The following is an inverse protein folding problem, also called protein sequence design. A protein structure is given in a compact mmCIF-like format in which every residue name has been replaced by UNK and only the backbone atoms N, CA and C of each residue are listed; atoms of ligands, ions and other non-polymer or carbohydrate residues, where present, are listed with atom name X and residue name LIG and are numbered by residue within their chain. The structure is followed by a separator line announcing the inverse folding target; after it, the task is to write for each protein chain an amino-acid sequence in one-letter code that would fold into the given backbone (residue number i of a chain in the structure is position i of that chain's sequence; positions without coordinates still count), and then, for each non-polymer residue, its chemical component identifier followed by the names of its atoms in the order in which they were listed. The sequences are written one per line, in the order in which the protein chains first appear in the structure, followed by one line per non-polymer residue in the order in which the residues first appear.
data_IF_120882972856
#
_entry.id   IF_120882972856
#
_cell.length_a   1.000
_cell.length_b   1.000
_cell.length_c   1.000
_cell.angle_alpha   90.00
_cell.angle_beta   90.00
_cell.angle_gamma   90.00
#
_symmetry.space_group_name_H-M   'P 1'
#
loop_
_entity.id
_entity.type
_entity.pdbx_description
1 polymer ?
2 non-polymer ?
3 water ?
#
# COMPACT_ATOMS: atom_id res chain seq x y z
N UNK A 6 -9.19 -6.04 11.06
CA UNK A 6 -8.44 -4.78 10.89
C UNK A 6 -9.09 -3.81 9.88
N UNK A 7 -9.86 -2.83 10.37
CA UNK A 7 -10.43 -1.79 9.49
C UNK A 7 -9.39 -0.80 8.89
N UNK A 8 -9.18 -0.95 7.58
CA UNK A 8 -8.32 -0.06 6.82
C UNK A 8 -9.21 0.80 5.97
N UNK A 9 -8.93 2.11 5.92
CA UNK A 9 -9.75 3.07 5.17
C UNK A 9 -8.90 3.81 4.15
N UNK A 10 -9.54 4.40 3.15
CA UNK A 10 -8.85 5.16 2.14
C UNK A 10 -9.02 6.64 2.47
N UNK A 11 -7.92 7.28 2.87
CA UNK A 11 -7.89 8.73 3.16
C UNK A 11 -7.26 9.41 1.95
N UNK A 12 -8.09 9.85 1.01
CA UNK A 12 -7.62 10.53 -0.22
C UNK A 12 -6.90 11.83 0.07
N UNK A 13 -7.37 12.54 1.08
CA UNK A 13 -6.80 13.85 1.46
C UNK A 13 -5.38 13.78 1.99
N UNK A 14 -5.05 12.69 2.65
CA UNK A 14 -3.67 12.43 3.03
C UNK A 14 -2.95 11.46 2.07
N UNK A 15 -3.62 11.06 0.99
CA UNK A 15 -3.06 10.08 0.06
C UNK A 15 -2.54 8.84 0.80
N UNK A 16 -3.37 8.25 1.66
CA UNK A 16 -2.96 7.00 2.32
C UNK A 16 -4.09 6.03 2.50
N UNK A 17 -3.75 4.75 2.65
CA UNK A 17 -4.70 3.77 3.15
C UNK A 17 -4.23 3.59 4.58
N UNK A 18 -5.16 3.67 5.53
CA UNK A 18 -4.71 3.67 6.93
C UNK A 18 -5.67 2.94 7.85
N UNK A 19 -5.20 2.54 9.04
CA UNK A 19 -6.10 2.11 10.12
C UNK A 19 -7.02 3.27 10.51
N UNK A 20 -8.18 2.99 11.08
CA UNK A 20 -9.09 4.08 11.48
C UNK A 20 -8.52 5.10 12.48
N UNK A 21 -7.57 4.68 13.33
CA UNK A 21 -6.97 5.58 14.32
C UNK A 21 -5.87 6.45 13.69
N UNK A 22 -5.73 6.30 12.38
CA UNK A 22 -4.72 6.99 11.58
C UNK A 22 -3.26 6.60 11.91
N UNK A 23 -3.04 5.60 12.77
CA UNK A 23 -1.69 5.31 13.28
C UNK A 23 -0.77 4.49 12.38
N UNK A 24 -1.36 3.61 11.56
CA UNK A 24 -0.60 2.79 10.64
C UNK A 24 -1.09 3.12 9.23
N UNK A 25 -0.16 3.21 8.27
CA UNK A 25 -0.55 3.71 6.94
C UNK A 25 0.44 3.32 5.86
N UNK A 26 -0.06 3.36 4.63
CA UNK A 26 0.75 3.31 3.45
C UNK A 26 0.37 4.53 2.63
N UNK A 27 1.38 5.35 2.28
CA UNK A 27 1.18 6.60 1.59
C UNK A 27 1.55 6.42 0.11
N UNK A 28 0.83 7.09 -0.79
CA UNK A 28 1.12 6.98 -2.22
C UNK A 28 1.23 8.38 -2.84
N UNK A 29 1.76 8.44 -4.06
CA UNK A 29 1.67 9.63 -4.91
C UNK A 29 1.12 9.09 -6.24
N UNK A 30 0.15 9.80 -6.81
CA UNK A 30 -0.49 9.41 -8.06
C UNK A 30 0.32 9.98 -9.20
N UNK A 31 0.52 9.19 -10.25
CA UNK A 31 1.34 9.64 -11.37
C UNK A 31 0.63 9.32 -12.66
N UNK A 32 1.13 9.93 -13.74
CA UNK A 32 0.62 9.73 -15.10
C UNK A 32 -0.90 9.94 -15.15
N UNK A 33 -1.33 11.17 -14.81
CA UNK A 33 -2.75 11.56 -14.74
C UNK A 33 -3.67 10.56 -14.07
N UNK A 34 -3.32 10.14 -12.86
CA UNK A 34 -4.12 9.21 -12.09
C UNK A 34 -4.07 7.75 -12.53
N UNK A 35 -3.12 7.39 -13.40
CA UNK A 35 -3.05 6.02 -13.92
C UNK A 35 -2.13 5.11 -13.13
N UNK A 36 -1.29 5.69 -12.27
CA UNK A 36 -0.26 4.93 -11.61
C UNK A 36 -0.24 5.36 -10.15
N UNK A 37 -0.23 4.39 -9.25
CA UNK A 37 -0.15 4.69 -7.85
C UNK A 37 1.25 4.26 -7.42
N UNK A 38 2.06 5.24 -7.03
CA UNK A 38 3.38 5.03 -6.45
C UNK A 38 3.31 4.89 -4.93
N UNK A 39 3.56 3.68 -4.41
CA UNK A 39 3.58 3.41 -2.96
C UNK A 39 4.91 3.82 -2.38
N UNK A 40 4.92 4.93 -1.65
CA UNK A 40 6.15 5.57 -1.28
C UNK A 40 6.65 5.33 0.17
N UNK A 41 5.74 5.06 1.11
CA UNK A 41 6.12 4.96 2.53
C UNK A 41 5.08 4.13 3.27
N UNK A 42 5.53 3.11 4.00
CA UNK A 42 4.65 2.38 4.91
C UNK A 42 5.14 2.58 6.36
N UNK A 43 4.21 2.76 7.30
CA UNK A 43 4.60 2.87 8.69
C UNK A 43 3.60 2.16 9.58
N UNK A 44 4.12 1.28 10.44
CA UNK A 44 3.34 0.64 11.48
C UNK A 44 4.05 0.98 12.80
N UNK A 45 3.29 1.39 13.82
CA UNK A 45 3.94 1.72 15.09
C UNK A 45 4.44 0.46 15.84
N UNK A 46 5.46 0.65 16.68
CA UNK A 46 6.22 -0.45 17.28
C UNK A 46 5.42 -1.53 17.98
N UNK A 47 4.34 -1.15 18.65
CA UNK A 47 3.58 -2.09 19.49
C UNK A 47 2.74 -3.06 18.65
N UNK A 48 2.51 -2.68 17.39
CA UNK A 48 1.66 -3.41 16.46
C UNK A 48 2.44 -4.11 15.32
N UNK A 49 3.77 -4.09 15.39
CA UNK A 49 4.64 -4.68 14.35
C UNK A 49 4.81 -6.20 14.41
N UNK A 50 5.25 -6.78 13.30
CA UNK A 50 5.58 -8.19 13.19
C UNK A 50 4.33 -9.05 13.22
N UNK A 51 3.17 -8.39 13.10
CA UNK A 51 1.86 -9.06 13.15
C UNK A 51 1.10 -9.05 11.80
N UNK A 52 1.73 -8.62 10.72
CA UNK A 52 1.05 -8.65 9.41
C UNK A 52 0.30 -7.36 9.06
N UNK A 53 0.39 -6.34 9.91
CA UNK A 53 -0.34 -5.11 9.59
C UNK A 53 0.11 -4.44 8.29
N UNK A 54 1.41 -4.34 8.03
CA UNK A 54 1.86 -3.69 6.81
C UNK A 54 1.39 -4.49 5.60
N UNK A 55 1.36 -5.80 5.73
CA UNK A 55 0.86 -6.65 4.66
C UNK A 55 -0.61 -6.32 4.36
N UNK A 56 -1.44 -6.18 5.40
CA UNK A 56 -2.85 -5.81 5.20
C UNK A 56 -3.01 -4.42 4.57
N UNK A 57 -2.15 -3.46 4.94
CA UNK A 57 -2.16 -2.13 4.33
C UNK A 57 -1.88 -2.23 2.84
N UNK A 58 -0.83 -2.98 2.48
CA UNK A 58 -0.51 -3.26 1.09
C UNK A 58 -1.67 -3.91 0.33
N UNK A 59 -2.31 -4.92 0.93
CA UNK A 59 -3.44 -5.59 0.28
C UNK A 59 -4.55 -4.55 -0.01
N UNK A 60 -4.78 -3.63 0.94
CA UNK A 60 -5.84 -2.61 0.74
C UNK A 60 -5.44 -1.79 -0.47
N UNK A 61 -4.17 -1.41 -0.56
CA UNK A 61 -3.80 -0.53 -1.66
C UNK A 61 -3.87 -1.25 -3.03
N UNK A 62 -3.37 -2.48 -3.09
CA UNK A 62 -3.41 -3.33 -4.31
C UNK A 62 -4.82 -3.63 -4.80
N UNK A 63 -5.72 -3.93 -3.86
CA UNK A 63 -7.11 -4.20 -4.21
C UNK A 63 -7.75 -2.96 -4.80
N UNK A 64 -7.51 -1.81 -4.15
CA UNK A 64 -7.90 -0.52 -4.70
C UNK A 64 -7.38 -0.29 -6.12
N UNK A 65 -6.08 -0.42 -6.32
CA UNK A 65 -5.45 -0.20 -7.63
C UNK A 65 -6.08 -1.14 -8.67
N UNK A 66 -6.10 -2.42 -8.33
CA UNK A 66 -6.68 -3.46 -9.13
C UNK A 66 -8.17 -3.19 -9.50
N UNK A 67 -9.04 -2.89 -8.54
CA UNK A 67 -10.44 -2.59 -8.92
C UNK A 67 -10.60 -1.32 -9.77
N UNK A 68 -9.67 -0.38 -9.67
CA UNK A 68 -9.79 0.87 -10.41
C UNK A 68 -8.99 0.90 -11.70
N UNK A 69 -8.40 -0.22 -12.07
CA UNK A 69 -7.54 -0.33 -13.28
C UNK A 69 -6.29 0.55 -13.26
N UNK A 70 -5.69 0.68 -12.08
CA UNK A 70 -4.51 1.51 -11.83
C UNK A 70 -3.31 0.55 -11.64
N UNK A 71 -2.12 0.90 -12.13
CA UNK A 71 -0.94 0.07 -11.87
C UNK A 71 -0.09 0.63 -10.70
N UNK A 72 0.82 -0.17 -10.17
CA UNK A 72 1.56 0.24 -8.95
C UNK A 72 3.07 0.38 -9.22
N UNK A 73 3.68 1.40 -8.62
CA UNK A 73 5.13 1.47 -8.47
C UNK A 73 5.42 1.18 -7.00
N UNK A 74 6.20 0.12 -6.73
CA UNK A 74 6.51 -0.30 -5.37
C UNK A 74 7.77 0.39 -4.89
N UNK A 75 7.73 1.72 -4.77
CA UNK A 75 8.91 2.45 -4.35
C UNK A 75 9.34 2.09 -2.93
N UNK A 76 8.38 2.06 -2.02
CA UNK A 76 8.61 1.73 -0.62
C UNK A 76 9.34 0.36 -0.49
N UNK A 77 10.37 0.28 0.35
CA UNK A 77 11.10 -1.00 0.46
C UNK A 77 10.30 -2.15 1.08
N UNK A 78 9.30 -1.85 1.92
CA UNK A 78 8.44 -2.95 2.43
C UNK A 78 7.75 -3.60 1.24
N UNK A 79 7.24 -2.77 0.34
CA UNK A 79 6.47 -3.31 -0.80
C UNK A 79 7.36 -4.14 -1.74
N UNK A 80 8.50 -3.60 -2.18
CA UNK A 80 9.30 -4.33 -3.18
C UNK A 80 10.10 -5.50 -2.57
N UNK A 81 10.51 -5.34 -1.33
CA UNK A 81 11.46 -6.30 -0.75
C UNK A 81 10.80 -7.38 0.05
N UNK A 82 9.59 -7.12 0.55
CA UNK A 82 8.91 -8.10 1.41
C UNK A 82 7.53 -8.51 0.90
N UNK A 83 6.67 -7.54 0.65
CA UNK A 83 5.30 -7.85 0.30
C UNK A 83 5.24 -8.56 -1.07
N UNK A 84 5.89 -7.99 -2.09
CA UNK A 84 5.78 -8.61 -3.43
C UNK A 84 6.36 -10.02 -3.56
N UNK A 85 7.57 -10.23 -3.04
CA UNK A 85 8.17 -11.58 -3.08
C UNK A 85 7.30 -12.61 -2.33
N UNK A 86 6.65 -12.20 -1.23
CA UNK A 86 5.81 -13.11 -0.43
C UNK A 86 4.41 -13.28 -1.01
N UNK A 87 4.08 -12.38 -1.95
CA UNK A 87 2.77 -12.30 -2.59
C UNK A 87 2.88 -12.06 -4.11
N UNK A 88 3.55 -12.97 -4.82
CA UNK A 88 3.85 -12.75 -6.25
C UNK A 88 2.62 -12.70 -7.17
N UNK A 89 1.46 -13.18 -6.73
CA UNK A 89 0.25 -13.06 -7.54
C UNK A 89 -0.18 -11.59 -7.74
N UNK A 90 0.47 -10.67 -7.03
CA UNK A 90 0.21 -9.23 -7.20
C UNK A 90 1.12 -8.55 -8.22
N UNK A 91 2.16 -9.26 -8.64
CA UNK A 91 3.13 -8.72 -9.56
C UNK A 91 2.59 -8.25 -10.93
N UNK A 92 1.53 -8.89 -11.48
CA UNK A 92 0.95 -8.28 -12.71
C UNK A 92 0.42 -6.83 -12.52
N UNK A 93 0.09 -6.43 -11.28
CA UNK A 93 -0.31 -5.03 -11.03
C UNK A 93 0.83 -4.01 -11.19
N UNK A 94 2.07 -4.50 -11.27
CA UNK A 94 3.24 -3.63 -11.18
C UNK A 94 3.54 -2.98 -12.51
N UNK A 95 3.75 -1.66 -12.47
CA UNK A 95 3.99 -0.88 -13.68
C UNK A 95 5.24 -1.38 -14.45
X LIG B 1 12.08 -3.11 4.23
X LIG B 1 11.63 -4.39 3.61
X LIG B 1 10.90 -5.20 4.60
X LIG B 1 10.98 -4.98 5.97
X LIG B 1 11.55 -3.82 6.50
X LIG B 1 12.04 -2.86 5.64
X LIG B 1 12.47 -1.70 6.13
X LIG B 1 11.47 -3.92 7.84
X LIG B 1 10.87 -5.08 8.14
X LIG B 1 10.58 -5.73 7.00
X LIG B 1 9.93 -7.04 6.81
X LIG B 1 10.67 -8.17 7.54
X LIG B 1 11.18 -9.13 6.55
X LIG B 1 9.56 -8.80 8.38
X LIG B 1 9.57 -10.21 8.16
X LIG B 1 9.74 -11.28 9.33
X LIG B 1 8.20 -11.89 9.49
X LIG B 1 10.17 -10.41 10.65
X LIG B 1 10.71 -12.34 8.90
X LIG B 1 8.28 -8.22 7.74
X LIG B 1 8.68 -6.91 7.44
X LIG B 1 7.14 -8.04 8.71
X LIG B 1 5.93 -8.01 7.95
X LIG B 1 4.63 -7.29 8.51
X LIG B 1 4.35 -7.83 9.85
X LIG B 1 3.61 -7.26 7.42
X LIG B 1 5.15 -5.75 8.71
X LIG B 1 4.90 -4.80 10.00
X LIG B 1 3.42 -4.61 10.29
X LIG B 1 5.80 -5.17 11.09
X LIG B 1 5.40 -3.46 9.45
X LIG B 1 7.04 -1.93 8.58
X LIG B 1 6.56 -3.39 8.59
X LIG B 1 8.32 -1.85 7.75
X LIG B 1 5.95 -1.05 7.98
X LIG B 1 7.30 -1.47 10.05
X LIG B 1 8.30 -2.30 10.67
X LIG B 1 7.79 0.00 10.10
X LIG B 1 6.89 0.95 10.30
X LIG B 1 9.07 0.26 9.94
X LIG B 1 9.61 1.65 9.94
X LIG B 1 9.29 2.40 8.61
X LIG B 1 9.95 1.78 7.37
X LIG B 1 11.29 1.51 7.42
X LIG B 1 9.19 1.52 6.30
X LIG B 1 9.77 0.89 5.09
X LIG B 1 10.15 1.92 4.03
X LIG B 1 8.69 2.90 3.54
#
# INVERSE_FOLDING_TARGET
MATEPPKIVWNEGKRRFETEDHEAFIEYKMRNNGKVMDLVHTYVPSFKRGLGLASHLCVAAFEHASSHSISIIPSCSYVSDTFLPRNPSWKPLIHSEVFKSSI
COA N1A C2A N3A C4A C5A C6A N6A N7A C8A N9A C1B C2B O2B C3B O3B P3B O7A O8A O9A C4B O4B C5B O5B P1A O1A O2A O3A P2A O4A O5A O6A CBP CCP CDP CEP CAP OAP C9P O9P N8P C7P C6P C5P O5P N4P C3P C2P S1P
#
